data_IF_613399634989
#
_entry.id   IF_613399634989
#
_cell.length_a   1.000
_cell.length_b   1.000
_cell.length_c   1.000
_cell.angle_alpha   90.00
_cell.angle_beta   90.00
_cell.angle_gamma   90.00
#
_symmetry.space_group_name_H-M   'P 1'
#
loop_
_entity.id
_entity.type
_entity.pdbx_description
1 polymer ?
#
# COMPACT_ATOMS: atom_id res chain seq x y z
N UNK A 1 15.63 9.60 -21.63
CA UNK A 1 16.94 9.20 -20.30
C UNK A 1 15.73 9.64 -18.82
N UNK A 2 15.04 10.53 -18.83
CA UNK A 2 13.95 10.90 -17.83
C UNK A 2 13.28 10.15 -17.43
N UNK A 3 12.58 8.95 -18.82
CA UNK A 3 11.90 8.13 -18.33
C UNK A 3 12.33 6.77 -17.83
N UNK A 4 13.30 6.23 -18.17
CA UNK A 4 14.23 5.10 -16.85
C UNK A 4 14.26 5.65 -15.73
N UNK A 5 14.74 6.96 -15.73
CA UNK A 5 14.78 7.72 -14.16
C UNK A 5 13.72 7.28 -13.65
N UNK A 6 12.06 7.59 -14.41
CA UNK A 6 11.09 7.56 -13.47
C UNK A 6 10.54 6.07 -13.05
N UNK A 7 10.78 5.30 -14.52
CA UNK A 7 10.52 3.77 -14.48
C UNK A 7 11.30 3.35 -13.33
N UNK A 8 12.46 3.40 -12.98
CA UNK A 8 13.07 2.77 -11.87
C UNK A 8 12.49 3.53 -10.58
N UNK A 9 12.35 4.21 -10.42
CA UNK A 9 11.88 4.91 -9.47
C UNK A 9 10.27 4.21 -9.09
N UNK A 10 9.78 4.22 -9.58
CA UNK A 10 8.25 4.24 -9.47
C UNK A 10 8.38 2.58 -9.08
N UNK A 11 9.25 1.73 -9.38
CA UNK A 11 9.60 -0.01 -8.89
C UNK A 11 10.39 0.34 -7.58
N UNK A 12 11.00 0.86 -7.26
CA UNK A 12 12.29 1.43 -6.19
C UNK A 12 10.81 1.57 -4.95
N UNK A 13 9.87 2.78 -5.14
CA UNK A 13 8.81 3.14 -4.43
C UNK A 13 8.15 2.05 -4.15
N UNK A 14 7.42 1.21 -5.09
CA UNK A 14 6.84 -0.26 -4.72
C UNK A 14 7.68 -0.51 -3.59
N UNK A 15 8.54 -1.42 -4.15
CA UNK A 15 9.34 -1.88 -2.78
C UNK A 15 9.22 -1.42 -1.49
N UNK A 16 9.43 -0.23 -1.75
CA UNK A 16 9.71 0.19 0.00
C UNK A 16 8.35 0.93 0.29
N UNK A 17 7.77 0.78 -0.29
CA UNK A 17 5.79 0.90 -0.11
C UNK A 17 5.38 -0.63 0.66
N UNK A 18 5.90 -1.63 0.03
CA UNK A 18 5.27 -2.71 0.04
C UNK A 18 6.13 -3.45 1.36
N UNK A 19 7.37 -3.20 1.26
CA UNK A 19 8.09 -3.09 2.86
C UNK A 19 7.82 -3.04 3.88
N UNK A 20 7.07 -1.33 3.81
CA UNK A 20 6.57 -0.58 5.11
C UNK A 20 5.18 -1.30 5.82
N UNK A 21 4.27 -1.81 4.30
CA UNK A 21 3.48 -2.06 4.94
C UNK A 21 3.35 -3.82 5.22
N UNK A 22 4.24 -4.58 4.77
CA UNK A 22 4.19 -6.18 5.45
C UNK A 22 5.61 -6.12 6.53
N UNK A 23 6.00 -4.49 7.17
CA UNK A 23 6.88 -4.62 8.32
C UNK A 23 5.24 -4.20 9.71
N UNK A 24 4.00 -3.25 8.79
CA UNK A 24 3.12 -2.94 9.83
C UNK A 24 2.63 -3.62 10.51
N UNK A 25 3.08 -5.64 10.63
CA UNK A 25 2.25 -6.47 11.23
C UNK A 25 1.93 -6.04 12.92
N UNK A 26 1.28 -4.95 13.36
CA UNK A 26 1.51 -4.90 14.55
C UNK A 26 1.24 -5.78 15.37
N UNK A 27 2.80 -6.14 16.13
CA UNK A 27 2.25 -6.98 17.56
C UNK A 27 1.61 -5.99 17.99
N UNK A 28 0.60 -6.21 19.15
CA UNK A 28 -0.19 -5.28 19.89
C UNK A 28 0.44 -5.34 21.11
N UNK A 29 1.90 -4.08 21.03
CA UNK A 29 2.43 -3.57 22.10
C UNK A 29 1.03 -2.03 22.59
N UNK A 30 0.39 -2.68 22.97
CA UNK A 30 -0.78 -2.43 24.02
C UNK A 30 -0.90 -0.89 24.36
N UNK A 31 -1.32 -0.41 23.20
CA UNK A 31 -0.91 1.28 23.14
C UNK A 31 -2.05 2.07 21.73
N UNK A 32 -2.20 1.03 20.84
CA UNK A 32 -2.81 1.89 20.20
C UNK A 32 -4.23 0.54 19.75
N UNK A 33 -5.44 1.47 19.73
CA UNK A 33 -6.77 1.05 19.84
C UNK A 33 -7.11 0.38 18.61
N UNK A 34 -7.64 -1.26 18.55
CA UNK A 34 -7.86 -2.10 17.30
C UNK A 34 -8.69 -1.26 16.52
N UNK A 35 -8.97 -0.01 16.52
CA UNK A 35 -9.60 0.44 15.91
C UNK A 35 -8.65 2.10 14.66
N UNK A 36 -7.45 1.52 15.01
CA UNK A 36 -6.43 2.45 14.11
C UNK A 36 -5.85 1.36 13.11
N UNK A 37 -5.97 0.28 12.93
CA UNK A 37 -5.19 -0.96 12.44
C UNK A 37 -5.38 -1.21 11.07
N UNK A 38 -4.68 -0.88 10.43
CA UNK A 38 -4.64 -1.69 9.24
C UNK A 38 -5.24 -3.32 8.83
N UNK A 39 -6.36 -3.95 8.70
CA UNK A 39 -6.60 -5.47 8.30
C UNK A 39 -4.89 -5.95 8.19
N UNK A 40 -4.29 -6.67 9.14
CA UNK A 40 -2.91 -7.37 8.92
C UNK A 40 -2.51 -8.25 7.98
N UNK A 41 -4.09 -8.76 8.08
CA UNK A 41 -4.18 -10.10 6.65
C UNK A 41 -3.73 -9.56 5.38
N UNK A 42 -4.73 -8.12 5.37
CA UNK A 42 -4.71 -7.40 3.74
C UNK A 42 -3.77 -6.58 3.56
N UNK A 43 -3.30 -5.70 4.68
CA UNK A 43 -1.91 -5.36 4.65
C UNK A 43 -0.38 -6.04 4.45
N UNK A 44 -0.56 -7.38 5.35
CA UNK A 44 0.60 -8.07 4.48
C UNK A 44 0.69 -8.52 2.86
N UNK A 45 -0.58 -8.95 2.43
CA UNK A 45 -0.81 -9.10 0.99
C UNK A 45 -0.71 -7.83 -0.02
N UNK A 46 -0.80 -6.85 0.25
CA UNK A 46 -1.06 -5.46 -0.11
C UNK A 46 0.81 -5.83 -0.27
N UNK A 47 1.44 -5.52 0.82
CA UNK A 47 3.10 -5.43 1.22
C UNK A 47 3.74 -6.71 0.10
N UNK A 48 3.32 -7.39 -0.05
CA UNK A 48 3.80 -8.91 -0.95
C UNK A 48 3.47 -8.48 -2.33
N UNK A 49 2.55 -7.89 -2.50
CA UNK A 49 2.11 -7.59 -4.21
C UNK A 49 2.94 -6.37 -4.97
N UNK A 50 3.12 -5.38 -3.64
CA UNK A 50 3.83 -4.01 -4.35
C UNK A 50 5.66 -4.59 -4.35
N UNK A 51 5.98 -5.28 -3.06
CA UNK A 51 7.47 -5.80 -3.15
C UNK A 51 7.70 -6.51 -4.60
N UNK A 52 6.63 -7.72 -4.71
CA UNK A 52 6.72 -8.71 -5.64
C UNK A 52 7.01 -7.86 -7.39
N UNK A 53 5.91 -7.33 -7.32
CA UNK A 53 5.68 -6.35 -8.73
C UNK A 53 6.85 -4.90 -8.90
N UNK A 54 7.18 -4.51 -7.63
CA UNK A 54 8.24 -3.42 -7.64
C UNK A 54 10.04 -4.48 -8.02
N UNK A 55 10.48 -5.54 -7.63
CA UNK A 55 11.12 -6.09 -7.91
C UNK A 55 11.28 -6.99 -9.29
N UNK A 56 10.38 -7.26 -9.97
CA UNK A 56 10.05 -7.78 -11.29
C UNK A 56 9.85 -6.74 -12.35
N UNK A 57 9.28 -5.75 -11.98
CA UNK A 57 9.20 -4.15 -12.91
C UNK A 57 10.83 -3.51 -13.14
N UNK A 58 11.77 -4.14 -11.85
CA UNK A 58 12.99 -3.52 -11.90
C UNK A 58 14.02 -4.73 -12.57
N UNK A 59 14.00 -5.94 -12.61
CA UNK A 59 14.87 -6.77 -13.29
C UNK A 59 14.67 -6.49 -14.70
N UNK A 60 12.77 -6.44 -15.37
CA UNK A 60 12.57 -6.33 -16.53
C UNK A 60 13.10 -4.68 -17.13
N UNK A 61 13.45 -4.28 -16.10
CA UNK A 61 13.60 -2.71 -16.42
C UNK A 61 15.06 -2.42 -16.90
N UNK A 62 15.95 -3.59 -15.99
CA UNK A 62 17.35 -3.49 -16.35
C UNK A 62 17.80 -4.52 -17.17
N UNK A 63 16.85 -5.43 -18.34
CA UNK A 63 17.06 -6.39 -18.90
C UNK A 63 16.41 -6.14 -20.01
N UNK A 64 15.66 -4.84 -20.00
CA UNK A 64 15.58 -4.17 -21.20
C UNK A 64 16.76 -3.18 -22.07
N UNK A 65 18.07 -3.37 -21.57
CA UNK A 65 19.21 -3.34 -21.84
C UNK A 65 19.35 -4.41 -22.45
N UNK A 66 19.27 -5.50 -22.42
CA UNK A 66 20.24 -6.66 -23.20
C UNK A 66 19.34 -6.97 -24.59
N UNK A 67 17.92 -6.73 -24.68
CA UNK A 67 17.36 -7.31 -26.04
C UNK A 67 16.26 -5.93 -26.23
N UNK A 68 16.28 -5.43 -27.72
CA UNK A 68 15.28 -4.48 -28.05
C UNK A 68 13.41 -4.78 -27.49
N UNK A 69 13.44 -6.21 -27.49
CA UNK A 69 11.87 -6.54 -27.17
C UNK A 69 12.07 -6.23 -25.57
N UNK A 70 12.21 -6.58 -25.07
CA UNK A 70 12.25 -6.42 -23.41
C UNK A 70 12.14 -4.63 -23.63
N UNK A 71 12.95 -3.63 -23.81
CA UNK A 71 13.05 -2.54 -23.95
C UNK A 71 11.71 -2.06 -24.87
N UNK A 72 11.44 -2.58 -25.55
CA UNK A 72 9.67 -1.99 -25.92
C UNK A 72 8.31 -2.28 -24.95
N UNK A 73 9.03 -3.27 -23.70
CA UNK A 73 7.95 -3.42 -22.99
C UNK A 73 7.80 -2.92 -21.80
N UNK A 74 8.98 -1.87 -21.38
CA UNK A 74 9.05 -0.85 -20.41
C UNK A 74 7.70 0.35 -20.42
N UNK A 75 7.46 0.37 -21.22
CA UNK A 75 6.05 1.52 -21.19
C UNK A 75 4.65 0.79 -20.61
N UNK A 76 4.66 -0.50 -20.98
CA UNK A 76 3.70 -1.29 -20.75
C UNK A 76 3.59 -1.67 -19.14
N UNK A 77 5.46 -1.94 -18.46
CA UNK A 77 5.19 -2.47 -17.10
C UNK A 77 5.52 -1.21 -16.29
N UNK A 78 5.34 -0.11 -16.64
CA UNK A 78 5.63 1.49 -16.03
C UNK A 78 4.06 1.70 -15.45
N UNK A 79 2.87 1.56 -16.82
CA UNK A 79 1.80 1.51 -16.78
C UNK A 79 1.19 0.86 -15.59
N UNK A 80 1.97 -0.79 -16.01
CA UNK A 80 1.09 -1.29 -14.90
C UNK A 80 1.63 -1.09 -13.05
N UNK A 81 2.85 -0.17 -13.17
CA UNK A 81 3.34 0.17 -11.78
C UNK A 81 2.63 0.86 -10.95
N UNK A 82 2.47 1.92 -12.05
CA UNK A 82 1.59 3.07 -11.84
C UNK A 82 -0.30 2.51 -11.81
N UNK A 83 -0.68 2.00 -11.90
CA UNK A 83 -2.40 1.03 -11.86
C UNK A 83 -2.02 0.57 -10.72
N UNK A 84 -0.98 -0.27 -9.98
CA UNK A 84 -0.90 -1.11 -9.16
C UNK A 84 -0.45 0.25 -7.96
N UNK A 85 0.26 0.72 -7.86
CA UNK A 85 0.37 2.33 -7.00
C UNK A 85 -0.95 2.98 -6.68
N UNK A 86 -1.91 3.27 -7.90
CA UNK A 86 -3.09 3.57 -7.71
C UNK A 86 -3.64 2.95 -6.92
N UNK A 87 -4.44 2.10 -7.22
CA UNK A 87 -5.11 0.89 -6.61
C UNK A 87 -4.64 0.78 -5.28
N UNK A 88 -3.27 0.43 -4.64
CA UNK A 88 -3.01 0.66 -3.80
C UNK A 88 -3.25 2.25 -2.75
N UNK A 89 -3.35 3.17 -3.41
CA UNK A 89 -3.83 4.37 -2.46
C UNK A 89 -4.54 4.49 -2.46
N UNK A 90 -5.46 4.03 -3.69
CA UNK A 90 -7.17 4.07 -3.09
C UNK A 90 -7.62 3.23 -2.28
N UNK A 91 -7.04 1.82 -1.86
CA UNK A 91 -7.00 1.12 -0.79
C UNK A 91 -6.56 1.37 0.26
N UNK A 92 -5.69 2.57 0.46
CA UNK A 92 -5.16 3.18 2.05
C UNK A 92 -6.16 3.74 1.85
N UNK A 93 -6.64 5.13 0.99
CA UNK A 93 -7.59 5.63 1.61
C UNK A 93 -9.39 5.27 1.87
N UNK A 94 -10.07 4.43 0.99
CA UNK A 94 -10.93 3.96 1.38
C UNK A 94 -11.27 2.07 1.98
N UNK A 95 -10.33 2.09 2.40
CA UNK A 95 -10.10 0.48 3.10
C UNK A 95 -9.56 0.33 4.39
N UNK A 96 -8.03 0.74 3.82
CA UNK A 96 -7.68 1.10 4.80
C UNK A 96 -7.82 1.76 6.28
N UNK A 97 -8.64 2.95 6.25
CA UNK A 97 -9.45 3.37 7.52
C UNK A 97 -10.72 2.63 7.40
N UNK A 98 -10.69 1.42 8.72
CA UNK A 98 -12.80 1.85 8.95
C UNK A 98 -13.29 2.86 9.21
N UNK A 99 -14.40 2.95 8.60
CA UNK A 99 -15.33 3.70 8.23
C UNK A 99 -16.08 3.22 9.38
N UNK A 100 -15.69 3.01 10.72
CA UNK A 100 -16.83 2.70 11.49
C UNK A 100 -17.07 4.10 12.04
N UNK A 101 -17.34 5.43 11.77
CA UNK A 101 -17.35 6.36 12.33
C UNK A 101 -17.63 7.37 11.44
N UNK A 102 -18.15 6.86 9.99
CA UNK A 102 -17.96 8.15 9.08
C UNK A 102 -19.83 8.41 9.33
N UNK A 103 -20.49 7.82 10.36
CA UNK A 103 -22.17 8.10 11.19
C UNK A 103 -22.51 7.17 12.00
N UNK A 104 -21.60 7.04 12.96
CA UNK A 104 -22.40 7.39 14.40
C UNK A 104 -22.32 8.52 15.00
N UNK A 105 -23.81 8.75 15.22
CA UNK A 105 -23.66 10.10 15.87
C UNK A 105 -23.19 9.97 17.19
N UNK A 106 -22.05 10.90 17.82
CA UNK A 106 -21.55 10.55 19.12
C UNK A 106 -22.95 10.81 20.04
N UNK A 107 -23.75 10.25 20.29
CA UNK A 107 -24.42 9.69 21.21
C UNK A 107 -24.04 9.26 22.44
N UNK A 108 -23.84 10.93 23.32
CA UNK A 108 -23.58 10.82 24.60
C UNK A 108 -23.88 9.71 25.36
N UNK A 109 -23.43 8.62 25.30
CA UNK A 109 -23.66 7.18 26.08
C UNK A 109 -22.84 7.82 28.24
N UNK A 110 -23.81 8.52 29.21
CA UNK A 110 -24.02 8.23 30.19
C UNK A 110 -22.82 8.77 30.64
N UNK A 111 -23.26 10.44 31.11
CA UNK A 111 -23.09 11.33 31.96
C UNK A 111 -24.23 10.90 33.43
N UNK A 112 -24.01 9.39 33.46
CA UNK A 112 -25.29 8.70 34.58
C UNK A 112 -24.65 9.83 36.17
N UNK A 113 -25.30 10.72 36.29
CA UNK A 113 -25.08 10.54 38.06
C UNK A 113 -26.11 10.04 37.96
N UNK A 114 -26.44 9.01 38.80
CA UNK A 114 -27.53 7.89 39.44
C UNK A 114 -27.23 7.59 40.77
N UNK A 115 -27.41 8.46 41.76
CA UNK A 115 -28.47 8.28 42.88
C UNK A 115 -28.70 7.05 42.91
N UNK A 116 -28.06 5.89 43.79
CA UNK A 116 -28.91 5.83 45.22
C UNK A 116 -28.05 4.04 45.46
#
# INVERSE_FOLDING_TARGET
MLFLVFYFILFVVLIFQGTHVAGEIKTPLGTLPEEVGQNPAAAARWGILLISVGFFGAILGLLGFRTAGLAALRPTFMAVGLGILALYGLWVIFLGRKPEFIGKPAVADDHGHGHH
#
